data_IF_505784182863
#
_entry.id   IF_505784182863
#
_cell.length_a   1.000
_cell.length_b   1.000
_cell.length_c   1.000
_cell.angle_alpha   90.00
_cell.angle_beta   90.00
_cell.angle_gamma   90.00
#
_symmetry.space_group_name_H-M   'P 1'
#
loop_
_entity.id
_entity.type
_entity.pdbx_description
1 polymer ?
#
# COMPACT_ATOMS: atom_id res chain seq x y z
N UNK A 1 -2.29 -52.83 34.19
CA UNK A 1 -1.57 -51.65 33.87
C UNK A 1 -0.83 -52.30 32.34
N UNK A 2 0.24 -50.62 31.75
CA UNK A 2 0.11 -50.40 29.85
C UNK A 2 1.74 -50.68 29.91
N UNK A 3 2.09 -50.23 28.73
CA UNK A 3 1.72 -50.53 27.86
C UNK A 3 2.62 -51.98 27.48
N UNK A 4 3.89 -52.37 26.10
CA UNK A 4 4.28 -51.77 24.96
C UNK A 4 3.69 -51.54 23.78
N UNK A 5 4.34 -52.05 23.04
CA UNK A 5 4.21 -51.31 21.84
C UNK A 5 5.04 -52.03 20.62
N UNK A 6 5.80 -51.43 18.94
CA UNK A 6 5.91 -52.60 17.91
C UNK A 6 5.24 -52.88 16.92
N UNK A 7 4.94 -52.61 15.28
CA UNK A 7 5.79 -52.45 14.35
C UNK A 7 6.05 -53.03 13.84
N UNK A 8 6.45 -53.52 12.94
CA UNK A 8 6.18 -52.87 11.43
C UNK A 8 6.36 -54.03 10.16
N UNK A 9 6.09 -53.37 8.70
CA UNK A 9 6.44 -53.72 7.78
C UNK A 9 6.11 -55.63 7.02
N UNK A 10 6.08 -55.60 5.85
CA UNK A 10 6.54 -54.69 4.32
C UNK A 10 5.74 -55.32 3.46
N UNK A 11 5.31 -54.94 2.35
CA UNK A 11 4.99 -55.64 1.05
C UNK A 11 5.24 -54.64 -0.20
N UNK A 12 5.88 -54.83 -1.30
CA UNK A 12 5.29 -53.93 -2.35
C UNK A 12 6.40 -55.47 -3.64
N UNK A 13 6.15 -55.31 -4.88
CA UNK A 13 6.71 -56.52 -5.83
C UNK A 13 6.79 -55.43 -6.93
N UNK A 14 7.95 -55.68 -8.05
CA UNK A 14 8.66 -54.61 -9.00
C UNK A 14 7.59 -55.11 -10.58
N UNK A 15 7.98 -53.63 -11.10
CA UNK A 15 7.43 -54.00 -12.88
C UNK A 15 7.22 -52.64 -13.24
N UNK A 16 7.62 -52.48 -14.24
CA UNK A 16 8.80 -52.32 -15.13
C UNK A 16 8.25 -52.12 -16.66
N UNK A 17 9.42 -51.78 -17.45
CA UNK A 17 9.65 -51.65 -18.84
C UNK A 17 9.27 -50.13 -19.16
N UNK A 18 10.42 -49.72 -19.90
CA UNK A 18 10.64 -48.40 -21.07
C UNK A 18 8.83 -48.16 -21.52
N UNK A 19 9.18 -46.86 -22.42
CA UNK A 19 8.55 -46.46 -23.89
C UNK A 19 9.20 -45.28 -24.39
N UNK A 20 9.96 -45.31 -25.44
CA UNK A 20 10.47 -43.58 -25.66
C UNK A 20 10.42 -43.60 -27.32
N UNK A 21 9.47 -42.13 -27.68
CA UNK A 21 9.58 -41.62 -28.79
C UNK A 21 9.39 -39.88 -29.18
N UNK A 22 10.13 -39.57 -29.35
CA UNK A 22 10.36 -37.89 -29.79
C UNK A 22 9.22 -37.96 -31.40
N UNK A 23 8.67 -36.53 -30.92
CA UNK A 23 8.00 -35.64 -32.49
C UNK A 23 8.14 -34.47 -32.28
N UNK A 24 8.74 -33.74 -33.59
CA UNK A 24 9.35 -32.74 -33.49
C UNK A 24 8.25 -31.00 -34.43
N UNK A 25 8.52 -29.60 -33.97
CA UNK A 25 7.95 -29.14 -34.73
C UNK A 25 6.77 -28.34 -35.32
N UNK A 26 6.90 -27.19 -35.51
CA UNK A 26 6.08 -25.93 -36.10
C UNK A 26 4.52 -25.94 -36.79
N UNK A 27 4.56 -24.67 -36.14
CA UNK A 27 4.42 -22.98 -37.14
C UNK A 27 4.50 -21.95 -36.61
N UNK A 28 5.18 -21.32 -36.92
CA UNK A 28 4.51 -19.80 -37.39
C UNK A 28 3.83 -18.95 -36.44
N UNK A 29 4.23 -17.70 -35.94
CA UNK A 29 5.02 -16.29 -36.73
C UNK A 29 3.56 -15.92 -37.90
N UNK A 30 3.16 -14.78 -37.63
CA UNK A 30 3.03 -13.60 -38.49
C UNK A 30 2.84 -12.32 -37.64
N UNK A 31 3.70 -11.28 -37.78
CA UNK A 31 3.81 -10.05 -37.52
C UNK A 31 2.55 -8.90 -38.01
N UNK A 32 1.37 -8.59 -37.51
CA UNK A 32 1.45 -6.44 -38.53
C UNK A 32 1.32 -5.95 -37.38
N UNK A 33 1.50 -4.81 -37.62
CA UNK A 33 1.41 -3.36 -37.05
C UNK A 33 0.85 -2.04 -37.35
N UNK A 34 1.06 -1.57 -36.36
CA UNK A 34 0.78 0.03 -37.05
C UNK A 34 -1.05 0.70 -36.35
N UNK A 35 -0.68 2.11 -36.11
CA UNK A 35 -1.70 2.97 -36.11
C UNK A 35 -2.65 3.43 -35.00
N UNK A 36 -3.04 4.39 -34.09
CA UNK A 36 -3.58 5.62 -34.29
C UNK A 36 -4.97 5.31 -35.01
N UNK A 37 -6.13 6.17 -33.74
CA UNK A 37 -6.18 7.30 -34.07
C UNK A 37 -7.45 7.60 -32.66
N UNK A 38 -7.73 8.77 -32.17
CA UNK A 38 -8.85 9.89 -31.71
C UNK A 38 -10.37 9.00 -31.34
N UNK A 39 -10.80 9.34 -30.54
CA UNK A 39 -12.49 9.48 -30.50
C UNK A 39 -12.24 10.72 -29.32
N UNK A 40 -12.95 12.15 -30.15
CA UNK A 40 -14.01 13.35 -29.09
C UNK A 40 -15.30 13.72 -29.06
N UNK A 41 -15.67 13.65 -27.59
CA UNK A 41 -16.75 14.56 -27.55
C UNK A 41 -18.14 14.06 -28.15
N UNK A 42 -19.36 13.95 -27.36
CA UNK A 42 -20.20 14.69 -27.00
C UNK A 42 -20.66 14.30 -25.99
N UNK A 43 -20.90 15.02 -24.90
CA UNK A 43 -21.53 16.91 -24.89
C UNK A 43 -23.48 16.48 -24.78
N UNK A 44 -23.96 16.65 -23.90
CA UNK A 44 -24.87 17.52 -23.65
C UNK A 44 -25.79 17.78 -22.04
N UNK A 45 -25.81 19.58 -22.33
CA UNK A 45 -27.13 19.60 -21.14
C UNK A 45 -26.38 19.78 -19.42
N UNK A 46 -27.08 20.96 -19.06
CA UNK A 46 -27.87 22.17 -19.57
C UNK A 46 -27.92 23.19 -18.09
N UNK A 47 -27.99 24.37 -18.46
CA UNK A 47 -28.06 25.37 -17.50
C UNK A 47 -28.89 25.11 -16.16
N UNK A 48 -28.23 26.04 -15.21
CA UNK A 48 -29.43 26.43 -14.20
C UNK A 48 -28.79 27.69 -13.23
N UNK A 49 -29.17 28.85 -14.13
CA UNK A 49 -29.54 30.32 -12.80
C UNK A 49 -28.31 30.57 -11.72
N UNK A 50 -27.90 31.52 -11.82
CA UNK A 50 -27.13 32.14 -10.64
C UNK A 50 -28.03 33.10 -9.79
N UNK A 51 -28.55 33.45 -8.38
CA UNK A 51 -28.97 34.40 -8.01
C UNK A 51 -28.19 34.58 -6.72
N UNK A 52 -28.38 36.04 -6.09
CA UNK A 52 -27.97 36.83 -5.32
C UNK A 52 -28.18 36.64 -3.78
N UNK A 53 -26.92 36.37 -3.16
CA UNK A 53 -26.66 36.94 -2.17
C UNK A 53 -27.43 36.84 -0.88
N UNK A 54 -26.50 36.29 0.35
CA UNK A 54 -26.34 37.96 1.72
C UNK A 54 -25.22 37.71 2.26
N UNK A 55 -24.73 38.97 3.19
CA UNK A 55 -23.90 39.06 3.85
C UNK A 55 -24.41 37.87 4.92
N UNK A 56 -22.79 37.37 5.52
CA UNK A 56 -22.84 37.44 6.91
C UNK A 56 -21.23 37.74 7.44
N UNK A 57 -21.38 38.51 8.58
CA UNK A 57 -20.31 38.69 8.88
C UNK A 57 -19.71 38.28 10.88
N UNK A 58 -18.62 37.94 11.14
CA UNK A 58 -18.04 37.79 12.59
C UNK A 58 -16.90 37.33 12.45
N UNK A 59 -16.55 38.72 13.94
CA UNK A 59 -14.94 38.76 14.64
C UNK A 59 -13.77 38.15 14.27
N UNK A 60 -13.09 38.91 14.16
CA UNK A 60 -11.51 37.93 14.70
C UNK A 60 -11.30 37.49 15.80
N UNK A 61 -10.58 36.50 15.96
CA UNK A 61 -10.29 35.92 17.15
C UNK A 61 -8.88 35.96 17.19
N UNK A 62 -7.80 36.12 17.66
CA UNK A 62 -6.21 35.97 18.03
C UNK A 62 -6.08 34.86 19.24
N UNK A 63 -5.39 33.55 18.43
CA UNK A 63 -5.27 32.66 18.95
C UNK A 63 -3.38 32.37 18.71
N UNK A 64 -2.64 32.81 20.22
CA UNK A 64 -1.28 32.80 19.73
C UNK A 64 -0.84 31.36 20.15
N UNK A 65 -0.54 30.63 19.40
CA UNK A 65 0.27 29.36 19.23
C UNK A 65 1.59 29.62 19.08
N UNK A 66 1.97 29.50 20.50
CA UNK A 66 3.85 29.74 20.13
C UNK A 66 4.08 27.85 19.48
N UNK A 67 4.70 28.04 18.41
CA UNK A 67 5.24 26.29 18.27
C UNK A 67 6.36 26.34 18.94
N UNK A 68 6.37 24.78 19.90
CA UNK A 68 7.52 24.44 20.53
C UNK A 68 9.01 24.17 19.88
N UNK A 69 9.71 24.32 20.73
CA UNK A 69 11.13 24.07 19.81
C UNK A 69 11.36 22.60 19.27
N UNK A 70 10.79 21.81 17.84
CA UNK A 70 11.26 20.59 17.79
C UNK A 70 12.65 20.41 17.46
N UNK A 71 13.09 19.94 17.95
CA UNK A 71 14.82 19.80 17.47
C UNK A 71 15.16 19.21 16.33
N UNK A 72 15.94 19.86 15.56
CA UNK A 72 15.38 19.44 13.67
C UNK A 72 16.63 17.97 13.87
N UNK A 73 16.14 17.35 12.52
CA UNK A 73 16.27 15.53 12.49
C UNK A 73 17.97 15.77 12.38
N UNK A 74 18.57 14.52 13.04
CA UNK A 74 20.30 14.43 13.26
C UNK A 74 20.97 14.46 11.61
N UNK A 75 21.72 15.29 11.63
CA UNK A 75 22.29 15.45 10.36
C UNK A 75 23.33 14.26 10.52
N UNK A 76 23.28 13.50 11.20
CA UNK A 76 24.76 12.03 10.88
C UNK A 76 24.40 11.26 10.12
N UNK A 77 23.15 10.64 9.80
CA UNK A 77 22.84 9.39 9.28
C UNK A 77 23.29 9.64 7.69
N UNK A 78 23.47 10.55 7.60
CA UNK A 78 22.84 10.76 5.37
C UNK A 78 24.46 10.64 5.09
N UNK A 79 25.42 11.22 5.97
CA UNK A 79 27.14 11.08 5.35
C UNK A 79 27.70 10.05 4.90
N UNK A 80 26.97 8.74 4.44
CA UNK A 80 27.29 7.45 4.70
C UNK A 80 26.86 7.07 2.91
N UNK A 81 25.85 8.17 1.98
CA UNK A 81 25.47 7.63 0.66
C UNK A 81 26.09 8.59 -0.03
N UNK A 82 27.43 8.39 -0.57
CA UNK A 82 28.44 9.06 -1.21
C UNK A 82 28.63 8.12 -2.52
N UNK A 83 28.18 8.88 -3.83
CA UNK A 83 28.01 8.25 -5.17
C UNK A 83 29.99 7.59 -4.98
N UNK A 84 29.50 6.28 -5.56
CA UNK A 84 30.61 5.75 -6.55
C UNK A 84 30.81 6.27 -7.98
N UNK A 85 32.08 6.11 -8.55
CA UNK A 85 32.29 6.73 -9.92
C UNK A 85 33.08 5.42 -10.68
N UNK A 86 31.89 4.17 -11.12
CA UNK A 86 32.30 3.39 -11.86
C UNK A 86 31.91 3.32 -12.84
N UNK A 87 32.88 2.17 -14.04
CA UNK A 87 32.55 1.64 -15.34
C UNK A 87 32.32 2.99 -16.30
N UNK A 88 32.64 2.69 -17.59
CA UNK A 88 32.22 3.40 -19.10
C UNK A 88 31.26 2.49 -20.15
N UNK A 89 30.12 2.87 -19.75
CA UNK A 89 28.93 2.14 -20.70
C UNK A 89 29.36 3.24 -22.11
N UNK A 90 29.69 3.10 -23.14
CA UNK A 90 29.17 3.80 -24.32
C UNK A 90 30.15 5.05 -24.40
N UNK A 91 31.59 4.99 -23.56
CA UNK A 91 32.03 6.00 -23.38
C UNK A 91 31.80 7.10 -22.18
N UNK A 92 30.43 6.76 -21.50
CA UNK A 92 30.39 7.92 -20.90
C UNK A 92 30.95 7.37 -19.34
N UNK A 93 30.91 8.20 -18.18
CA UNK A 93 31.82 7.51 -17.17
C UNK A 93 29.68 7.75 -16.06
N UNK A 94 29.59 6.66 -16.16
CA UNK A 94 28.27 6.54 -14.90
C UNK A 94 28.31 6.80 -13.48
N UNK A 95 27.93 7.82 -13.03
CA UNK A 95 28.02 7.69 -11.24
C UNK A 95 27.15 6.47 -11.15
N UNK A 96 27.28 6.15 -10.10
CA UNK A 96 26.51 4.72 -9.40
C UNK A 96 26.46 5.33 -7.90
N UNK A 97 25.16 5.26 -7.22
CA UNK A 97 25.14 4.84 -5.50
C UNK A 97 25.66 4.26 -4.75
N UNK A 98 25.69 4.71 -4.29
CA UNK A 98 26.48 3.59 -2.63
C UNK A 98 25.52 2.31 -2.47
N UNK A 99 26.48 1.33 -2.44
CA UNK A 99 25.92 -0.30 -1.59
C UNK A 99 24.92 0.23 -1.00
N UNK A 100 24.98 1.37 0.43
CA UNK A 100 24.00 1.82 1.11
C UNK A 100 22.90 2.12 1.32
N UNK A 101 22.85 3.01 0.05
CA UNK A 101 21.33 3.58 -0.50
C UNK A 101 21.03 2.51 -1.34
N UNK A 102 21.60 1.67 -2.15
CA UNK A 102 20.24 0.62 -2.90
C UNK A 102 19.72 0.00 -2.01
N UNK A 103 21.07 -0.82 -1.46
CA UNK A 103 20.23 -1.82 0.09
C UNK A 103 18.63 -0.87 0.71
N UNK A 104 18.82 0.22 1.38
CA UNK A 104 18.36 1.17 1.69
C UNK A 104 16.60 1.29 0.97
N UNK A 105 17.56 1.64 -0.44
CA UNK A 105 15.89 1.09 -1.21
C UNK A 105 14.98 0.06 -1.64
N UNK A 106 16.24 -1.30 -1.35
CA UNK A 106 15.46 -2.56 -1.02
C UNK A 106 14.80 -2.86 0.10
N UNK A 107 15.51 -2.33 0.90
CA UNK A 107 14.38 -2.49 2.66
C UNK A 107 13.02 -2.05 2.02
N UNK A 108 13.01 -0.35 1.61
CA UNK A 108 11.97 0.08 1.76
C UNK A 108 10.52 -0.80 0.81
N UNK A 109 11.25 -1.40 -0.40
CA UNK A 109 10.33 -2.40 -1.37
C UNK A 109 9.96 -3.31 -1.38
N UNK A 110 10.99 -4.21 -0.20
CA UNK A 110 10.66 -5.40 0.77
C UNK A 110 9.53 -5.48 1.45
N UNK A 111 9.75 -3.87 1.88
CA UNK A 111 8.97 -4.37 3.52
C UNK A 111 7.43 -3.62 3.18
N UNK A 112 7.65 -2.81 1.95
CA UNK A 112 5.64 -2.40 1.31
C UNK A 112 5.48 -4.21 0.74
N UNK A 113 5.97 -4.63 -0.12
CA UNK A 113 5.54 -5.69 -0.40
C UNK A 113 5.06 -6.69 0.99
N UNK A 114 5.81 -6.90 1.87
CA UNK A 114 5.43 -7.46 3.24
C UNK A 114 4.39 -6.75 4.41
N UNK A 115 4.30 -5.67 3.22
CA UNK A 115 2.88 -4.67 4.25
C UNK A 115 1.93 -4.95 3.43
N UNK A 116 1.72 -5.13 2.17
CA UNK A 116 0.61 -5.47 1.45
C UNK A 116 -0.24 -6.98 1.86
N UNK A 117 0.70 -7.57 1.75
CA UNK A 117 0.31 -9.37 2.49
C UNK A 117 0.09 -9.09 3.88
N UNK A 118 0.51 -8.62 5.01
CA UNK A 118 0.19 -8.68 5.76
C UNK A 118 -1.39 -7.54 5.93
N UNK A 119 -1.33 -6.24 5.35
CA UNK A 119 -2.82 -5.76 5.10
C UNK A 119 -3.98 -6.65 4.58
N UNK A 120 -3.28 -8.16 3.12
CA UNK A 120 -4.55 -9.10 2.93
C UNK A 120 -4.91 -10.12 4.27
N UNK A 121 -3.99 -10.68 4.90
CA UNK A 121 -4.19 -11.35 6.29
C UNK A 121 -5.10 -10.88 7.16
N UNK A 122 -4.77 -9.59 7.40
CA UNK A 122 -5.66 -8.47 8.74
C UNK A 122 -7.15 -8.42 7.62
N UNK A 123 -7.32 -7.94 6.65
CA UNK A 123 -8.92 -7.78 6.07
C UNK A 123 -9.56 -9.11 5.75
N UNK A 124 -9.13 -10.63 5.57
CA UNK A 124 -9.38 -11.40 5.55
C UNK A 124 -10.02 -11.83 7.22
N UNK A 125 -8.59 -11.61 8.10
CA UNK A 125 -9.38 -11.36 9.81
C UNK A 125 -10.73 -10.71 10.02
N UNK A 126 -10.88 -9.50 9.16
CA UNK A 126 -11.85 -8.23 9.59
C UNK A 126 -12.97 -9.22 8.71
N UNK A 127 -13.09 -9.27 7.50
CA UNK A 127 -13.72 -9.68 7.02
C UNK A 127 -13.72 -11.22 5.88
N UNK A 128 -14.20 -11.81 6.86
CA UNK A 128 -14.32 -13.54 6.38
C UNK A 128 -15.16 -13.99 5.17
N UNK A 129 -16.33 -12.77 4.62
CA UNK A 129 -16.76 -13.51 3.24
C UNK A 129 -16.09 -12.44 2.16
N UNK A 130 -15.44 -14.13 1.47
CA UNK A 130 -14.69 -12.84 0.04
C UNK A 130 -15.88 -12.01 -0.69
N UNK A 131 -16.84 -12.03 -0.85
CA UNK A 131 -17.27 -11.19 -1.69
C UNK A 131 -17.63 -9.74 -1.11
N UNK A 132 -17.02 -9.82 0.20
CA UNK A 132 -16.99 -8.21 0.54
C UNK A 132 -15.84 -7.78 1.07
N UNK A 133 -14.55 -8.88 0.59
CA UNK A 133 -12.79 -7.99 0.58
C UNK A 133 -12.65 -7.35 -0.77
N UNK A 134 -12.10 -5.88 -0.22
CA UNK A 134 -11.85 -5.19 -1.46
C UNK A 134 -10.70 -5.57 -2.29
N UNK A 135 -10.89 -5.31 -3.86
CA UNK A 135 -9.70 -5.56 -4.30
C UNK A 135 -9.71 -4.06 -5.10
N UNK A 136 -8.53 -3.73 -4.97
CA UNK A 136 -7.14 -4.31 -4.34
C UNK A 136 -7.13 -3.99 -3.29
N UNK A 137 -6.49 -4.81 -2.25
CA UNK A 137 -6.73 -4.77 -0.63
C UNK A 137 -6.31 -3.24 0.03
N UNK A 138 -5.11 -2.64 -0.45
CA UNK A 138 -4.78 -1.76 -0.46
C UNK A 138 -5.91 -0.38 0.11
N UNK A 139 -6.65 -0.43 -0.58
CA UNK A 139 -7.88 0.87 0.18
C UNK A 139 -8.70 0.14 1.68
N UNK A 140 -8.66 -0.68 2.07
CA UNK A 140 -8.95 -1.67 2.91
C UNK A 140 -10.47 -1.56 3.64
N UNK A 141 -11.56 -1.38 2.60
CA UNK A 141 -12.85 -1.20 2.18
C UNK A 141 -13.38 -2.57 2.72
N UNK A 142 -13.30 -2.98 3.63
CA UNK A 142 -13.76 -4.39 4.07
C UNK A 142 -14.96 -4.12 4.83
N UNK A 143 -15.79 -3.31 5.15
CA UNK A 143 -17.18 -2.79 5.69
C UNK A 143 -18.21 -3.20 5.05
N UNK A 144 -19.22 -4.11 5.81
CA UNK A 144 -20.53 -4.94 5.52
C UNK A 144 -21.31 -3.34 4.91
N UNK A 145 -21.74 -3.81 3.67
CA UNK A 145 -22.61 -2.40 2.85
C UNK A 145 -24.19 -2.81 3.58
N UNK A 146 -24.97 -1.96 3.45
CA UNK A 146 -26.47 -1.83 3.91
C UNK A 146 -26.39 -3.76 3.95
N UNK A 147 -27.58 -4.16 5.07
CA UNK A 147 -28.20 -5.18 4.46
C UNK A 147 -27.58 -6.28 4.14
N UNK A 148 -26.26 -6.24 4.33
CA UNK A 148 -25.39 -7.16 3.98
C UNK A 148 -24.49 -8.19 5.04
N UNK A 149 -24.91 -7.90 6.39
CA UNK A 149 -24.28 -8.41 7.43
C UNK A 149 -25.20 -9.20 7.56
N UNK A 150 -24.66 -10.59 7.77
CA UNK A 150 -25.59 -11.87 8.46
C UNK A 150 -26.61 -11.69 9.39
N UNK A 151 -26.13 -10.86 10.58
CA UNK A 151 -26.56 -10.49 11.69
C UNK A 151 -28.08 -9.86 11.37
N UNK A 152 -27.96 -8.21 10.47
CA UNK A 152 -28.73 -7.94 9.45
C UNK A 152 -29.96 -8.96 8.81
N UNK A 153 -29.36 -9.63 8.11
CA UNK A 153 -30.36 -10.96 7.38
C UNK A 153 -31.08 -11.60 8.07
N UNK A 154 -30.55 -12.33 9.28
CA UNK A 154 -31.00 -12.87 10.11
C UNK A 154 -32.36 -12.29 10.86
N UNK A 155 -31.90 -10.89 11.17
CA UNK A 155 -33.30 -10.60 11.47
C UNK A 155 -35.04 -10.52 10.85
N UNK A 156 -34.91 -10.73 9.76
CA UNK A 156 -36.13 -10.25 8.86
C UNK A 156 -36.50 -12.10 8.18
N UNK A 157 -35.44 -12.97 8.48
CA UNK A 157 -35.89 -14.42 8.19
C UNK A 157 -36.26 -15.10 9.62
N UNK A 158 -35.83 -14.54 10.59
CA UNK A 158 -37.05 -14.77 11.71
C UNK A 158 -38.29 -14.52 12.16
N UNK A 159 -38.12 -12.80 11.48
CA UNK A 159 -39.66 -12.66 11.60
C UNK A 159 -40.37 -13.46 10.72
N UNK A 160 -40.43 -13.51 9.33
CA UNK A 160 -40.97 -14.39 8.73
C UNK A 160 -41.49 -15.94 8.86
N UNK A 161 -40.52 -16.25 9.45
CA UNK A 161 -41.16 -17.72 10.23
C UNK A 161 -41.61 -17.52 11.89
N UNK A 162 -41.79 -16.93 12.60
CA UNK A 162 -42.29 -16.18 13.92
C UNK A 162 -43.40 -16.61 14.35
N UNK A 163 -44.45 -16.59 13.13
CA UNK A 163 -45.51 -17.75 13.19
C UNK A 163 -45.98 -19.05 13.11
N UNK A 164 -44.37 -19.73 12.95
CA UNK A 164 -44.11 -21.08 13.39
C UNK A 164 -43.42 -21.63 15.00
N UNK A 165 -42.71 -20.75 15.94
CA UNK A 165 -41.80 -20.79 16.67
C UNK A 165 -42.79 -20.00 17.59
N UNK A 166 -43.57 -21.17 18.82
CA UNK A 166 -44.30 -21.33 19.46
C UNK A 166 -44.04 -20.26 20.89
N UNK A 167 -42.98 -19.85 20.90
CA UNK A 167 -42.23 -19.01 21.73
C UNK A 167 -42.06 -17.81 21.62
N UNK A 168 -42.62 -16.22 21.54
CA UNK A 168 -42.49 -15.32 21.48
C UNK A 168 -41.45 -14.29 22.03
N UNK A 169 -41.26 -15.28 23.48
CA UNK A 169 -40.49 -14.28 24.40
C UNK A 169 -38.34 -15.03 24.11
N UNK A 170 -38.40 -15.71 23.40
CA UNK A 170 -37.26 -16.29 22.68
C UNK A 170 -37.43 -15.59 21.71
N UNK A 171 -37.82 -15.13 20.48
CA UNK A 171 -38.03 -15.02 19.60
C UNK A 171 -37.46 -13.12 19.31
N UNK A 172 -38.22 -13.25 20.95
CA UNK A 172 -38.02 -11.36 20.85
C UNK A 172 -36.48 -10.99 21.19
N UNK A 173 -35.63 -12.19 22.33
CA UNK A 173 -34.62 -12.04 22.67
C UNK A 173 -33.65 -12.48 21.80
N UNK A 174 -34.12 -13.43 20.65
CA UNK A 174 -33.06 -13.61 19.46
C UNK A 174 -32.87 -12.42 18.74
N UNK A 175 -34.08 -11.94 18.06
CA UNK A 175 -34.27 -10.61 17.27
C UNK A 175 -33.23 -9.39 18.15
N UNK A 176 -33.71 -9.17 19.45
CA UNK A 176 -32.63 -7.99 20.27
C UNK A 176 -31.13 -8.28 19.99
N UNK A 177 -31.02 -9.67 20.13
CA UNK A 177 -29.54 -10.30 20.45
C UNK A 177 -28.56 -9.97 18.72
N UNK A 178 -29.87 -9.95 17.60
CA UNK A 178 -29.18 -10.36 16.11
C UNK A 178 -29.23 -8.24 15.76
N UNK A 179 -29.76 -7.70 16.10
CA UNK A 179 -29.71 -6.20 15.95
C UNK A 179 -28.34 -5.92 16.63
N UNK A 180 -27.91 -6.33 18.24
CA UNK A 180 -26.94 -6.28 18.89
C UNK A 180 -25.71 -6.50 18.47
N UNK A 181 -25.47 -7.74 17.60
CA UNK A 181 -24.12 -8.16 17.28
C UNK A 181 -24.04 -7.66 15.78
N UNK A 182 -25.57 -6.94 15.17
CA UNK A 182 -25.26 -6.56 13.63
C UNK A 182 -24.32 -4.63 14.00
N UNK A 183 -24.99 -4.67 14.84
CA UNK A 183 -24.13 -2.95 15.09
C UNK A 183 -22.96 -3.30 15.79
N UNK A 184 -22.39 -4.27 16.52
CA UNK A 184 -21.53 -4.76 17.00
C UNK A 184 -20.24 -4.57 15.73
N UNK A 185 -20.34 -5.92 14.46
CA UNK A 185 -19.89 -5.55 13.27
C UNK A 185 -19.56 -4.30 12.54
N UNK A 186 -20.55 -3.66 12.55
CA UNK A 186 -20.07 -2.33 11.78
C UNK A 186 -19.64 -1.63 12.69
N UNK A 187 -19.32 -1.26 14.16
CA UNK A 187 -18.62 -0.63 15.20
C UNK A 187 -17.01 -0.85 14.83
N UNK A 188 -17.08 -2.68 15.07
CA UNK A 188 -15.65 -3.09 14.64
C UNK A 188 -14.78 -2.60 13.31
N UNK A 189 -15.61 -2.99 12.38
CA UNK A 189 -15.43 -2.79 10.86
C UNK A 189 -14.84 -1.34 10.56
N UNK A 190 -15.45 -0.22 11.35
CA UNK A 190 -14.93 1.26 11.42
C UNK A 190 -14.20 1.56 11.90
N UNK A 191 -14.16 1.20 13.35
CA UNK A 191 -12.61 1.35 14.35
C UNK A 191 -11.78 0.42 13.48
N UNK A 192 -11.34 -1.01 13.02
CA UNK A 192 -10.48 -1.61 12.78
C UNK A 192 -9.91 -0.54 10.78
N UNK A 193 -10.77 -0.68 10.50
CA UNK A 193 -10.46 0.51 9.60
C UNK A 193 -9.90 1.99 9.65
N UNK A 194 -9.97 2.46 10.50
CA UNK A 194 -9.44 3.54 11.27
C UNK A 194 -7.92 2.89 11.87
N UNK A 195 -7.79 1.86 12.36
CA UNK A 195 -6.85 1.75 13.26
C UNK A 195 -5.73 1.59 12.27
N UNK A 196 -5.65 1.08 11.07
CA UNK A 196 -4.79 0.60 9.93
C UNK A 196 -4.71 1.82 8.65
N UNK A 197 -4.90 3.28 9.52
CA UNK A 197 -4.68 4.18 8.59
C UNK A 197 -3.77 4.84 7.85
N UNK A 198 -2.49 4.64 8.63
CA UNK A 198 -0.68 5.11 8.55
C UNK A 198 -0.48 4.08 7.44
N UNK A 199 -0.67 2.49 7.60
CA UNK A 199 -0.64 1.51 6.79
C UNK A 199 -1.46 1.51 5.30
N UNK A 200 -2.44 1.99 5.26
CA UNK A 200 -3.14 2.58 4.23
C UNK A 200 -2.32 3.98 3.76
N UNK A 201 -2.19 5.07 4.20
CA UNK A 201 -1.75 5.91 3.41
C UNK A 201 -0.15 5.53 2.78
N UNK A 202 0.67 5.09 3.48
CA UNK A 202 2.04 4.73 3.56
C UNK A 202 2.01 3.50 1.89
N UNK A 203 0.95 3.05 1.56
CA UNK A 203 0.62 2.19 0.74
C UNK A 203 0.39 2.71 -0.73
N UNK A 204 -0.63 3.24 -0.34
CA UNK A 204 -1.95 4.19 -1.60
C UNK A 204 -0.97 6.24 -1.74
N UNK A 205 -0.37 6.15 -1.16
CA UNK A 205 0.31 7.44 -0.99
C UNK A 205 1.99 7.69 -1.55
N UNK A 206 2.36 7.44 0.01
CA UNK A 206 3.72 7.39 0.54
C UNK A 206 5.17 6.91 -0.72
N UNK A 207 4.90 5.33 -0.33
CA UNK A 207 5.64 4.69 -1.34
C UNK A 207 5.25 4.95 -2.89
N UNK A 208 4.39 5.62 -3.61
CA UNK A 208 4.43 6.26 -4.56
C UNK A 208 5.01 7.27 -4.85
N UNK A 209 5.10 8.17 -3.70
CA UNK A 209 6.09 9.22 -3.85
C UNK A 209 7.44 8.71 -3.83
N UNK A 210 7.91 8.33 -2.76
CA UNK A 210 8.92 7.70 -3.06
C UNK A 210 9.40 7.03 -4.55
N UNK A 211 8.54 6.40 -5.12
CA UNK A 211 9.07 5.61 -6.14
C UNK A 211 9.21 6.85 -7.74
N UNK A 212 8.27 8.08 -7.26
CA UNK A 212 7.90 9.14 -8.03
C UNK A 212 9.21 9.51 -7.63
N UNK A 213 10.25 10.06 -7.40
CA UNK A 213 11.39 11.14 -6.66
C UNK A 213 12.79 10.08 -6.73
N UNK A 214 12.52 8.47 -6.58
CA UNK A 214 13.84 7.88 -6.74
C UNK A 214 13.83 7.44 -8.07
N UNK A 215 12.61 7.75 -9.20
CA UNK A 215 12.43 7.85 -11.17
C UNK A 215 13.19 9.62 -11.52
N UNK A 216 12.70 10.49 -11.11
CA UNK A 216 13.61 12.10 -10.90
C UNK A 216 15.09 11.88 -10.89
N UNK A 217 15.29 11.10 -9.40
CA UNK A 217 16.98 11.05 -8.98
C UNK A 217 17.49 10.26 -10.09
N UNK A 218 17.10 9.57 -10.54
CA UNK A 218 17.58 8.62 -11.61
C UNK A 218 17.68 9.30 -12.97
N UNK A 219 16.92 10.17 -13.31
CA UNK A 219 16.94 11.27 -14.38
C UNK A 219 17.89 12.11 -14.15
N UNK A 220 17.84 12.72 -13.40
CA UNK A 220 19.02 13.93 -12.77
C UNK A 220 20.34 13.37 -12.74
N UNK A 221 20.51 11.95 -12.33
CA UNK A 221 22.06 11.09 -12.28
C UNK A 221 22.58 11.41 -13.75
N UNK A 222 21.09 10.85 -14.81
CA UNK A 222 21.79 10.67 -16.51
C UNK A 222 22.30 12.07 -16.70
N UNK A 223 21.49 13.25 -16.50
CA UNK A 223 21.38 14.45 -16.87
C UNK A 223 22.70 15.34 -16.59
N UNK A 224 23.19 15.04 -15.58
CA UNK A 224 24.56 15.29 -14.74
C UNK A 224 25.57 14.54 -15.27
N UNK A 225 25.53 13.50 -15.59
CA UNK A 225 26.77 12.27 -16.33
C UNK A 225 26.92 12.43 -17.63
N UNK A 226 25.64 13.24 -18.56
CA UNK A 226 25.73 13.55 -20.07
C UNK A 226 26.30 14.61 -20.05
N UNK A 227 26.36 15.50 -19.23
CA UNK A 227 27.03 16.94 -18.66
C UNK A 227 28.28 17.38 -18.40
N UNK A 228 28.87 16.50 -17.76
CA UNK A 228 29.90 16.04 -17.07
C UNK A 228 30.88 15.22 -18.43
N UNK A 229 30.13 14.61 -19.14
CA UNK A 229 30.77 13.86 -20.22
C UNK A 229 31.39 15.08 -21.02
N UNK A 230 30.14 15.74 -21.61
CA UNK A 230 30.17 17.33 -22.52
C UNK A 230 30.96 17.97 -22.23
N UNK A 231 31.05 17.87 -21.00
CA UNK A 231 32.41 18.92 -20.12
C UNK A 231 33.77 18.65 -20.50
N UNK A 232 34.25 17.19 -20.29
CA UNK A 232 35.40 16.63 -20.53
C UNK A 232 36.19 16.71 -21.97
N UNK A 233 35.02 16.77 -22.93
CA UNK A 233 34.96 16.78 -24.30
C UNK A 233 35.53 18.08 -24.85
N UNK A 234 35.29 18.67 -24.22
CA UNK A 234 34.89 20.48 -24.70
C UNK A 234 36.61 20.96 -24.50
N UNK A 235 37.12 21.98 -25.83
CA UNK A 235 38.11 22.38 -26.05
C UNK A 235 38.34 23.59 -26.11
N UNK A 236 38.11 24.58 -26.23
CA UNK A 236 37.89 25.76 -26.53
C UNK A 236 37.83 26.11 -24.91
N UNK A 237 38.13 27.43 -24.43
CA UNK A 237 37.83 27.82 -23.48
C UNK A 237 36.46 28.28 -23.41
N UNK A 238 36.01 29.03 -24.05
CA UNK A 238 34.31 29.52 -23.79
C UNK A 238 33.21 28.72 -23.85
N UNK A 239 33.94 27.42 -24.25
CA UNK A 239 33.16 26.61 -24.36
C UNK A 239 32.93 25.63 -23.53
N UNK A 240 34.16 25.71 -22.79
CA UNK A 240 34.77 24.90 -21.44
C UNK A 240 33.93 25.66 -20.10
N UNK A 241 34.12 26.90 -20.21
CA UNK A 241 33.02 27.75 -19.04
C UNK A 241 31.56 27.46 -19.38
N UNK A 242 31.46 27.67 -20.56
CA UNK A 242 29.61 27.39 -20.79
C UNK A 242 29.24 25.83 -20.29
N UNK A 243 29.44 24.83 -20.62
CA UNK A 243 29.70 23.67 -20.19
C UNK A 243 29.90 23.27 -18.82
N UNK A 244 30.76 24.25 -18.24
CA UNK A 244 30.80 23.57 -16.63
C UNK A 244 29.34 24.38 -16.21
N UNK A 245 29.20 25.71 -16.41
CA UNK A 245 27.79 26.55 -16.05
C UNK A 245 26.93 25.06 -15.94
N UNK A 246 26.69 24.36 -16.97
CA UNK A 246 25.80 23.74 -17.62
C UNK A 246 25.85 22.14 -16.08
N UNK A 247 26.95 21.97 -16.27
CA UNK A 247 27.39 20.73 -15.10
C UNK A 247 26.76 21.20 -13.79
N UNK A 248 27.19 22.43 -13.18
CA UNK A 248 27.29 22.70 -11.75
C UNK A 248 25.79 22.28 -11.68
N UNK A 249 24.89 23.03 -12.79
CA UNK A 249 23.15 23.33 -12.88
C UNK A 249 22.99 22.15 -12.52
N UNK A 250 23.01 21.13 -13.18
CA UNK A 250 22.33 19.52 -13.66
C UNK A 250 22.93 18.58 -12.21
N UNK A 251 24.03 19.41 -11.70
CA UNK A 251 24.76 18.78 -10.28
C UNK A 251 23.63 19.35 -8.85
N UNK A 252 23.08 20.67 -9.10
CA UNK A 252 22.40 21.07 -7.99
C UNK A 252 21.26 20.53 -8.02
N UNK A 253 20.25 20.23 -9.43
CA UNK A 253 19.37 19.68 -9.49
C UNK A 253 19.36 18.26 -9.23
N UNK A 254 20.17 17.37 -9.51
CA UNK A 254 20.91 16.20 -8.71
C UNK A 254 20.90 15.98 -7.06
N UNK A 255 22.04 17.28 -6.48
CA UNK A 255 21.96 17.08 -5.20
C UNK A 255 20.20 17.54 -4.55
N UNK A 256 19.51 18.59 -4.98
CA UNK A 256 18.54 18.48 -4.41
C UNK A 256 17.33 17.35 -4.35
N UNK A 257 17.12 16.89 -5.34
CA UNK A 257 16.54 15.25 -5.56
C UNK A 257 16.87 14.22 -4.53
N UNK A 258 18.27 14.22 -4.48
CA UNK A 258 19.09 13.24 -3.63
C UNK A 258 18.79 13.59 -2.24
N UNK A 259 18.23 14.46 -1.94
CA UNK A 259 18.45 15.53 -0.17
C UNK A 259 16.70 15.43 0.19
N UNK A 260 15.81 15.28 -1.24
CA UNK A 260 14.52 14.83 -0.89
C UNK A 260 14.00 12.98 -0.63
N UNK A 261 15.10 12.48 -1.64
CA UNK A 261 15.19 10.79 -1.21
C UNK A 261 15.24 10.34 -0.10
N UNK A 262 16.63 11.22 -0.33
CA UNK A 262 17.17 10.37 1.79
C UNK A 262 16.28 10.96 2.71
N UNK A 263 15.27 12.49 2.69
CA UNK A 263 14.48 12.88 3.69
C UNK A 263 13.39 12.09 4.13
N UNK A 264 12.90 11.16 3.18
CA UNK A 264 11.86 10.61 2.94
C UNK A 264 12.37 9.10 3.51
N UNK A 265 13.65 8.86 2.94
CA UNK A 265 14.31 7.23 3.77
C UNK A 265 14.52 7.50 5.65
N UNK A 266 14.84 8.57 5.44
CA UNK A 266 14.85 9.35 6.94
C UNK A 266 13.79 9.09 7.42
N UNK A 267 12.61 9.29 7.13
CA UNK A 267 11.49 8.90 7.89
C UNK A 267 10.64 7.70 8.33
N UNK A 268 10.94 6.84 7.45
CA UNK A 268 11.31 5.62 7.65
C UNK A 268 10.83 4.69 8.53
N UNK A 269 12.15 4.86 9.35
CA UNK A 269 11.83 3.79 11.05
C UNK A 269 10.13 4.38 11.70
N UNK A 270 10.37 5.52 11.83
CA UNK A 270 8.90 6.04 12.44
C UNK A 270 7.64 5.58 12.15
N UNK A 271 7.89 5.58 10.26
CA UNK A 271 6.24 4.84 9.60
C UNK A 271 6.08 3.30 10.28
N UNK A 272 7.58 2.42 10.07
CA UNK A 272 7.81 1.10 10.73
C UNK A 272 6.71 1.32 12.39
N UNK A 273 7.44 1.74 13.61
CA UNK A 273 6.59 2.27 14.39
C UNK A 273 5.16 2.48 14.15
N UNK A 274 4.70 3.23 13.50
CA UNK A 274 3.60 3.95 13.43
C UNK A 274 2.74 2.46 13.09
N UNK A 275 3.21 1.81 12.16
CA UNK A 275 2.66 0.69 11.61
C UNK A 275 2.62 -0.45 12.03
N UNK A 276 3.47 -0.89 13.09
CA UNK A 276 3.64 -1.73 14.21
C UNK A 276 1.69 -1.07 15.49
N UNK A 277 2.58 -0.27 15.76
CA UNK A 277 0.92 0.46 16.92
C UNK A 277 -0.20 0.27 15.86
N UNK A 278 -0.46 1.02 14.50
CA UNK A 278 -1.80 0.11 13.97
C UNK A 278 -2.25 -1.60 13.77
N UNK A 279 -1.39 -2.31 13.69
CA UNK A 279 -1.19 -3.79 14.07
C UNK A 279 -1.62 -3.97 15.03
N UNK A 280 -1.08 -3.82 16.50
CA UNK A 280 -1.20 -3.95 17.68
C UNK A 280 -2.84 -3.26 18.27
N UNK A 281 -2.87 -2.17 17.37
CA UNK A 281 -4.46 -1.15 17.98
C UNK A 281 -5.52 -2.70 16.98
N UNK A 282 -5.66 -2.53 16.13
CA UNK A 282 -5.99 -3.64 15.18
C UNK A 282 -6.72 -4.64 15.91
N UNK A 283 -5.41 -6.06 17.05
CA UNK A 283 -6.08 -6.96 17.25
C UNK A 283 -6.82 -7.36 18.63
N UNK A 284 -5.84 -5.20 19.44
CA UNK A 284 -6.90 -4.97 20.59
C UNK A 284 -8.49 -4.60 20.29
N UNK A 285 -8.59 -4.42 19.12
CA UNK A 285 -9.97 -4.05 18.62
C UNK A 285 -10.64 -5.30 18.45
N UNK A 286 -9.93 -5.98 17.85
CA UNK A 286 -10.56 -7.45 17.57
C UNK A 286 -10.86 -8.72 18.80
N UNK A 287 -10.10 -8.70 19.73
CA UNK A 287 -10.35 -9.18 21.15
C UNK A 287 -11.66 -8.27 21.46
N UNK A 288 -11.98 -7.15 21.57
CA UNK A 288 -12.38 -6.37 22.18
C UNK A 288 -13.65 -6.88 21.30
N UNK A 289 -13.74 -6.92 20.40
CA UNK A 289 -15.16 -7.17 19.77
C UNK A 289 -15.73 -9.09 19.83
N UNK A 290 -14.49 -9.77 20.02
CA UNK A 290 -15.29 -11.25 20.18
C UNK A 290 -15.64 -10.72 21.85
N UNK A 291 -15.29 -9.82 22.69
CA UNK A 291 -15.74 -10.24 24.31
C UNK A 291 -17.04 -9.60 23.88
N UNK A 292 -17.29 -8.66 23.89
CA UNK A 292 -18.63 -7.90 23.00
C UNK A 292 -19.44 -8.98 22.90
N UNK A 293 -19.34 -9.41 21.57
CA UNK A 293 -20.23 -10.33 20.87
C UNK A 293 -20.65 -11.32 21.65
N UNK A 294 -19.41 -11.80 22.67
CA UNK A 294 -19.72 -13.12 23.45
C UNK A 294 -20.91 -12.71 24.79
N UNK A 295 -20.90 -11.36 25.05
CA UNK A 295 -21.52 -11.12 26.37
C UNK A 295 -23.18 -10.32 25.86
N UNK A 296 -23.46 -10.08 24.22
CA UNK A 296 -24.21 -9.93 23.71
C UNK A 296 -25.56 -11.29 23.16
N UNK A 297 -24.55 -12.26 23.90
CA UNK A 297 -24.92 -13.68 23.58
C UNK A 297 -25.43 -14.61 24.67
N UNK A 298 -25.31 -13.83 26.13
CA UNK A 298 -25.23 -14.71 27.47
C UNK A 298 -27.02 -14.65 27.31
N UNK A 299 -27.81 -15.21 28.45
CA UNK A 299 -29.15 -15.27 28.43
C UNK A 299 -29.79 -14.63 29.27
#
# INVERSE_FOLDING_TARGET
MKPPEAQQKSAQEESGADLNKSRKSSTKETKEEHTLQDTQKSSLKSESTATSGSSFSSARNDTNHKYANVPPPQRGAMKKFFLRLTEKMGGIEKTEYTPEFNDSCHEIDNYKLSLEDMTTYLIGIAQRNPKNAPIPFVRMEFDYHVGQNPYELLIPAIQQYSGLLNDSNMISKQLQSSEKLGQLYRDFHRRARRSLKEIRYFLSVEYSEFCEARRVLNQRRQDMDYAKHELKNAKAPEVIDMKNRVFEHAKSLFDEELAKVLKIMGMYPRQKESHAKNVVTFFALYRLFHEQMALALKP
#
